data_IF_682919879701
#
_entry.id   IF_682919879701
#
_cell.length_a   1.000
_cell.length_b   1.000
_cell.length_c   1.000
_cell.angle_alpha   90.00
_cell.angle_beta   90.00
_cell.angle_gamma   90.00
#
_symmetry.space_group_name_H-M   'P 1'
#
loop_
_entity.id
_entity.type
_entity.pdbx_description
1 polymer ?
#
# COMPACT_ATOMS: atom_id res chain seq x y z
N UNK A 1 10.25 8.76 6.36
CA UNK A 1 8.93 7.75 6.27
C UNK A 1 9.75 7.02 7.83
N UNK A 2 10.62 6.94 8.36
CA UNK A 2 11.13 6.10 9.38
C UNK A 2 9.69 5.97 10.77
N UNK A 3 8.77 6.51 10.53
CA UNK A 3 7.57 6.28 11.50
C UNK A 3 6.81 4.99 11.60
N UNK A 4 6.78 4.87 9.97
CA UNK A 4 6.42 3.45 9.50
C UNK A 4 7.28 2.22 9.19
N UNK A 5 8.28 2.41 9.65
CA UNK A 5 9.34 1.29 10.09
C UNK A 5 9.09 -0.19 10.54
N UNK A 6 8.35 -0.04 11.64
CA UNK A 6 7.39 -0.90 12.88
C UNK A 6 6.65 -1.52 11.74
N UNK A 7 5.87 -1.21 11.04
CA UNK A 7 4.35 -1.56 9.97
C UNK A 7 5.26 -2.31 8.79
N UNK A 8 6.10 -1.75 8.21
CA UNK A 8 7.21 -2.32 7.52
C UNK A 8 7.47 -3.13 7.30
N UNK A 9 8.07 -3.98 8.93
CA UNK A 9 9.01 -4.57 9.23
C UNK A 9 7.89 -5.76 9.64
N UNK A 10 6.43 -5.60 10.30
CA UNK A 10 5.44 -6.50 10.45
C UNK A 10 5.15 -7.24 8.93
N UNK A 11 5.07 -6.29 7.89
CA UNK A 11 4.28 -6.75 6.91
C UNK A 11 5.19 -7.44 6.08
N UNK A 12 6.91 -6.90 5.65
CA UNK A 12 7.82 -7.95 5.64
C UNK A 12 7.63 -9.11 6.32
N UNK A 13 7.71 -9.94 7.31
CA UNK A 13 7.59 -10.82 8.07
C UNK A 13 6.42 -11.55 7.11
N UNK A 14 5.25 -10.73 7.13
CA UNK A 14 4.05 -11.73 6.97
C UNK A 14 4.31 -11.82 5.38
N UNK A 15 4.92 -11.00 4.37
CA UNK A 15 5.11 -11.35 3.13
C UNK A 15 6.22 -12.80 2.57
N UNK A 16 7.31 -12.65 4.57
CA UNK A 16 7.90 -13.80 4.15
C UNK A 16 6.95 -15.47 4.95
N UNK A 17 6.13 -14.68 5.17
CA UNK A 17 5.72 -16.04 5.86
C UNK A 17 4.69 -16.48 4.93
N UNK A 18 4.21 -15.70 3.85
CA UNK A 18 3.58 -15.96 2.56
C UNK A 18 4.19 -17.04 1.40
N UNK A 19 5.65 -16.72 1.41
CA UNK A 19 6.73 -17.58 0.28
C UNK A 19 6.91 -18.74 0.94
N UNK A 20 6.88 -18.89 2.05
CA UNK A 20 6.85 -20.66 2.63
C UNK A 20 5.64 -21.87 2.00
N UNK A 21 4.83 -20.85 1.23
CA UNK A 21 3.99 -21.87 0.50
C UNK A 21 3.97 -21.76 -1.02
N UNK A 22 5.00 -20.95 -1.35
CA UNK A 22 5.62 -20.85 -2.92
C UNK A 22 6.77 -21.65 -3.50
N UNK A 23 7.13 -21.64 -4.45
CA UNK A 23 8.45 -22.55 -5.02
C UNK A 23 9.70 -20.84 -4.97
N UNK A 24 10.86 -21.20 -4.85
CA UNK A 24 11.48 -20.20 -4.54
C UNK A 24 11.55 -19.29 -5.72
N UNK A 25 11.44 -19.25 -6.89
CA UNK A 25 10.95 -18.71 -8.28
C UNK A 25 9.91 -18.00 -8.08
N UNK A 26 8.73 -18.35 -7.43
CA UNK A 26 7.72 -17.11 -7.00
C UNK A 26 8.11 -16.34 -6.13
N UNK A 27 8.84 -16.76 -5.20
CA UNK A 27 8.89 -15.59 -3.36
C UNK A 27 8.29 -14.21 -4.60
N UNK A 28 7.66 -13.65 -3.57
CA UNK A 28 7.34 -12.60 -3.73
C UNK A 28 8.41 -11.48 -3.26
N UNK A 29 8.96 -10.22 -2.96
CA UNK A 29 10.13 -9.60 -2.62
C UNK A 29 9.17 -8.90 -1.82
N UNK A 30 9.49 -8.63 -0.03
CA UNK A 30 9.16 -7.69 0.59
C UNK A 30 9.40 -6.33 0.19
N UNK A 31 8.92 -5.07 1.00
CA UNK A 31 8.83 -3.71 0.26
C UNK A 31 10.04 -3.32 1.19
N UNK A 32 11.08 -2.70 0.12
CA UNK A 32 12.60 -2.42 0.56
C UNK A 32 13.03 -1.30 1.71
N UNK A 33 13.33 -2.07 3.07
CA UNK A 33 13.81 -0.97 4.16
C UNK A 33 14.94 -0.32 4.04
N UNK A 34 15.54 -0.90 2.86
CA UNK A 34 16.73 0.29 2.91
C UNK A 34 16.64 1.31 2.26
N UNK A 35 15.37 1.43 1.39
CA UNK A 35 14.94 2.19 0.69
C UNK A 35 13.82 3.15 1.28
N UNK A 36 13.40 3.26 2.61
CA UNK A 36 12.87 3.79 3.17
C UNK A 36 12.35 5.37 2.89
N UNK A 37 13.68 6.13 2.88
CA UNK A 37 13.57 7.51 2.42
C UNK A 37 13.37 7.78 1.13
N UNK A 38 13.57 6.53 0.12
CA UNK A 38 13.76 6.54 -1.30
C UNK A 38 11.94 6.74 -1.86
N UNK A 39 11.59 8.18 -2.30
CA UNK A 39 10.79 8.87 -3.05
C UNK A 39 10.33 7.64 -4.20
N UNK A 40 11.27 7.20 -4.73
CA UNK A 40 10.84 6.46 -6.02
C UNK A 40 9.99 4.89 -5.55
N UNK A 41 10.43 4.74 -4.37
CA UNK A 41 9.92 3.36 -3.92
C UNK A 41 8.88 3.55 -2.87
N UNK A 42 9.07 4.58 -2.30
CA UNK A 42 7.93 4.75 -1.21
C UNK A 42 7.22 6.52 -1.63
N UNK A 43 6.54 6.38 -2.81
CA UNK A 43 6.17 7.63 -3.23
C UNK A 43 5.08 8.80 -2.29
N UNK A 44 5.27 10.04 -2.18
CA UNK A 44 4.52 10.94 -1.50
C UNK A 44 2.98 11.12 -1.87
N UNK A 45 2.23 11.02 -1.44
CA UNK A 45 0.85 11.13 -1.69
C UNK A 45 0.81 12.88 -1.75
N UNK A 46 0.41 13.78 -2.70
CA UNK A 46 0.44 15.15 -3.15
C UNK A 46 -1.04 15.45 -3.09
N UNK A 47 -1.10 16.46 -2.58
CA UNK A 47 -2.45 17.19 -2.25
C UNK A 47 -3.09 18.47 -3.28
N UNK A 48 -4.00 19.01 -3.15
CA UNK A 48 -4.51 20.33 -4.09
C UNK A 48 -4.95 20.10 -5.65
N UNK A 49 -5.36 20.21 -5.88
CA UNK A 49 -5.87 19.87 -7.63
C UNK A 49 -4.50 20.07 -8.66
N UNK A 50 -3.65 20.75 -8.47
CA UNK A 50 -2.70 21.21 -9.37
C UNK A 50 -1.38 20.47 -9.22
N UNK A 51 -0.79 19.84 -8.05
CA UNK A 51 -0.04 18.97 -7.70
C UNK A 51 -0.83 17.92 -8.05
N UNK A 52 -1.59 17.50 -7.82
CA UNK A 52 -2.90 15.75 -8.50
C UNK A 52 -2.39 15.73 -9.92
N UNK A 53 -2.69 16.61 -10.68
CA UNK A 53 -2.63 16.76 -12.10
C UNK A 53 -1.06 16.18 -12.32
N UNK A 54 0.03 16.27 -11.95
CA UNK A 54 1.75 16.36 -11.66
C UNK A 54 1.69 14.62 -11.53
N UNK A 55 0.58 14.42 -10.68
CA UNK A 55 1.28 12.97 -9.84
C UNK A 55 1.16 11.66 -10.44
N UNK A 56 2.51 11.29 -10.72
CA UNK A 56 2.46 9.50 -11.12
C UNK A 56 2.44 8.53 -9.91
N UNK A 57 2.17 7.45 -10.08
CA UNK A 57 1.63 6.51 -9.29
C UNK A 57 2.88 5.09 -9.69
N UNK A 58 3.20 4.94 -8.16
CA UNK A 58 4.15 3.78 -8.34
C UNK A 58 3.24 2.30 -8.93
N UNK A 59 3.84 1.53 -10.17
CA UNK A 59 3.74 0.42 -10.89
C UNK A 59 2.30 0.63 -11.21
N UNK A 60 2.19 2.29 -11.91
CA UNK A 60 0.57 2.43 -11.99
C UNK A 60 0.01 1.56 -13.33
N UNK A 61 0.84 0.98 -14.04
CA UNK A 61 0.33 -0.02 -15.75
C UNK A 61 0.70 -1.28 -14.98
N UNK A 62 0.68 -1.53 -14.08
CA UNK A 62 1.26 -3.06 -13.17
C UNK A 62 0.00 -3.71 -12.56
N UNK A 63 -0.08 -5.08 -12.27
CA UNK A 63 -1.31 -6.03 -11.14
C UNK A 63 -0.42 -6.15 -10.02
N UNK A 64 -0.98 -6.09 -8.89
CA UNK A 64 -0.24 -6.61 -7.65
C UNK A 64 -0.95 -6.23 -6.48
N UNK A 65 -0.09 -5.71 -5.48
CA UNK A 65 -0.58 -5.76 -4.19
C UNK A 65 -0.30 -4.21 -3.79
N UNK A 66 -0.58 -3.15 -3.39
CA UNK A 66 -0.28 -1.71 -2.80
C UNK A 66 -0.81 -1.41 -1.75
N UNK A 67 0.08 -0.89 -0.54
CA UNK A 67 0.16 -0.33 0.38
C UNK A 67 -0.31 1.39 0.27
N UNK A 68 -1.50 2.32 1.45
CA UNK A 68 -1.14 3.50 1.82
C UNK A 68 -1.01 3.73 3.51
N UNK A 69 -0.01 4.36 3.18
CA UNK A 69 0.52 4.83 5.02
C UNK A 69 -0.03 5.89 5.00
N UNK A 70 -0.62 5.57 6.28
CA UNK A 70 -1.08 6.72 6.85
C UNK A 70 -0.72 7.61 8.27
N UNK A 71 -0.95 8.33 8.69
CA UNK A 71 -1.14 8.93 10.34
C UNK A 71 -2.48 9.20 10.78
N UNK A 72 -2.81 8.97 11.99
CA UNK A 72 -4.18 9.98 12.66
C UNK A 72 -3.84 11.12 12.59
N UNK A 73 -4.67 12.22 12.27
CA UNK A 73 -4.40 13.45 12.34
C UNK A 73 -4.03 14.58 13.39
N UNK A 74 -4.54 13.83 14.61
CA UNK A 74 -3.80 14.30 16.11
C UNK A 74 -3.00 13.65 16.66
N UNK A 75 -2.74 12.46 15.78
CA UNK A 75 -1.36 11.77 16.73
C UNK A 75 -0.52 11.44 15.92
N UNK A 76 0.39 12.00 15.16
CA UNK A 76 1.27 11.64 14.00
C UNK A 76 2.00 10.29 14.52
N UNK A 77 2.20 9.72 15.54
CA UNK A 77 2.80 8.64 16.02
C UNK A 77 1.87 7.77 16.04
N UNK A 78 0.50 7.28 16.01
CA UNK A 78 -0.31 6.28 15.15
C UNK A 78 -0.39 6.41 14.05
N UNK A 79 0.56 5.62 13.68
CA UNK A 79 0.45 5.34 12.11
C UNK A 79 -0.49 4.08 11.85
N UNK A 80 -1.00 3.85 10.64
CA UNK A 80 -1.61 2.57 9.70
C UNK A 80 -1.10 2.83 8.12
N UNK A 81 -1.68 1.22 7.92
CA UNK A 81 -1.77 1.27 6.42
C UNK A 81 -2.93 0.92 6.08
N UNK A 82 -3.53 0.89 5.09
CA UNK A 82 -4.53 0.21 3.88
C UNK A 82 -4.14 -0.41 3.18
N UNK A 83 -4.42 -1.81 3.18
CA UNK A 83 -3.28 -2.61 2.01
C UNK A 83 -4.52 -3.24 0.97
N UNK A 84 -4.76 -2.57 -0.55
CA UNK A 84 -5.46 -3.45 -1.77
C UNK A 84 -4.89 -4.18 -2.80
N UNK A 85 -5.63 -4.45 -3.60
CA UNK A 85 -4.88 -5.71 -4.58
C UNK A 85 -5.21 -4.68 -5.97
N UNK A 86 -4.79 -4.98 -6.87
CA UNK A 86 -5.33 -4.46 -8.27
C UNK A 86 -4.68 -6.34 -9.01
N UNK A 87 -5.65 -6.58 -9.50
CA UNK A 87 -5.85 -8.31 -10.19
C UNK A 87 -6.89 -8.28 -11.44
N UNK A 88 -6.78 -9.38 -12.23
CA UNK A 88 -7.39 -9.17 -13.54
C UNK A 88 -7.64 -8.41 -13.99
N UNK A 89 -7.12 -7.78 -14.98
CA UNK A 89 -7.52 -6.25 -15.49
C UNK A 89 -7.44 -5.02 -15.39
N UNK A 90 -7.23 -5.04 -13.86
CA UNK A 90 -7.00 -3.85 -13.26
C UNK A 90 -6.12 -3.51 -12.92
N UNK A 91 -5.31 -2.29 -12.86
CA UNK A 91 -4.14 -2.09 -12.95
C UNK A 91 -4.05 -1.05 -11.50
N UNK A 92 -2.59 -1.14 -10.53
CA UNK A 92 -2.77 -0.18 -9.41
C UNK A 92 -3.06 1.23 -9.60
N UNK A 93 -2.36 1.59 -10.67
CA UNK A 93 -2.86 3.01 -11.11
C UNK A 93 -4.15 3.17 -10.89
N UNK A 94 -5.33 2.51 -11.75
CA UNK A 94 -6.31 3.23 -11.71
C UNK A 94 -7.20 2.91 -9.68
N UNK A 95 -6.42 2.25 -9.31
CA UNK A 95 -7.26 1.91 -7.93
C UNK A 95 -6.55 2.80 -7.09
N UNK A 96 -5.19 3.25 -7.36
CA UNK A 96 -5.08 4.46 -6.58
C UNK A 96 -6.00 5.66 -6.79
N UNK A 97 -6.33 5.87 -8.47
CA UNK A 97 -6.79 7.38 -8.79
C UNK A 97 -8.65 6.72 -8.34
N UNK A 98 -9.17 5.75 -8.08
CA UNK A 98 -9.72 5.31 -7.67
C UNK A 98 -10.18 5.91 -6.40
N UNK A 99 -9.46 5.26 -5.54
CA UNK A 99 -9.07 5.60 -4.18
C UNK A 99 -9.13 7.42 -3.62
N UNK A 100 -8.16 7.82 -4.55
CA UNK A 100 -7.78 8.96 -3.88
C UNK A 100 -8.61 10.04 -5.01
N UNK A 101 -9.35 10.03 -5.37
CA UNK A 101 -9.57 10.88 -6.49
C UNK A 101 -10.54 12.00 -6.13
N UNK A 102 -12.06 11.05 -5.07
CA UNK A 102 -12.34 11.92 -4.43
C UNK A 102 -12.36 13.08 -3.20
N UNK A 103 -10.72 13.12 -2.93
CA UNK A 103 -10.20 14.16 -2.04
C UNK A 103 -9.01 14.89 -3.37
N UNK A 104 -9.10 14.86 -4.17
CA UNK A 104 -8.23 15.53 -4.98
C UNK A 104 -8.05 16.88 -5.14
N UNK A 105 -8.76 17.54 -4.58
CA UNK A 105 -9.61 19.15 -4.13
C UNK A 105 -8.96 19.71 -3.08
N UNK A 106 -9.08 18.30 -1.87
CA UNK A 106 -8.53 18.81 -0.75
C UNK A 106 -7.61 19.34 0.34
N UNK A 107 -7.18 19.90 1.19
CA UNK A 107 -5.69 20.03 1.40
C UNK A 107 -5.39 18.12 2.04
N UNK A 108 -5.81 17.33 1.95
CA UNK A 108 -5.15 16.43 2.86
C UNK A 108 -5.98 15.00 2.35
N UNK A 109 -5.48 13.80 1.77
CA UNK A 109 -6.21 12.68 1.65
C UNK A 109 -6.17 11.92 3.09
N UNK A 110 -7.74 11.55 3.31
CA UNK A 110 -8.19 11.61 4.65
C UNK A 110 -9.12 10.41 4.72
N UNK A 111 -8.78 8.96 5.10
CA UNK A 111 -9.53 7.95 5.01
C UNK A 111 -9.60 7.54 6.89
N UNK A 112 -10.85 7.35 6.93
CA UNK A 112 -11.11 6.95 9.09
C UNK A 112 -10.17 7.60 9.73
N UNK A 113 -10.19 9.11 9.59
CA UNK A 113 -9.58 9.81 10.52
C UNK A 113 -7.75 10.03 10.43
N UNK A 114 -7.52 9.12 9.28
CA UNK A 114 -6.20 9.37 8.81
C UNK A 114 -5.73 9.86 7.63
N UNK A 115 -4.58 10.43 7.95
CA UNK A 115 -4.07 11.51 6.59
C UNK A 115 -3.24 10.64 6.17
N UNK A 116 -3.49 10.45 4.37
CA UNK A 116 -2.80 9.20 3.72
C UNK A 116 -1.32 9.68 3.66
N UNK A 117 -0.26 9.57 3.56
CA UNK A 117 0.81 10.27 3.02
C UNK A 117 1.76 9.44 2.29
N UNK A 118 1.96 8.33 2.09
CA UNK A 118 2.79 7.09 1.16
C UNK A 118 2.16 6.25 0.65
N UNK A 119 2.45 6.15 -0.66
CA UNK A 119 2.09 5.01 -1.61
C UNK A 119 3.23 3.87 -1.92
N UNK A 120 3.18 2.53 -1.43
CA UNK A 120 4.37 1.40 -2.32
C UNK A 120 3.29 0.22 -2.20
N UNK A 121 4.02 -0.43 -3.61
CA UNK A 121 2.96 -1.40 -4.14
C UNK A 121 4.33 -2.46 -4.29
N UNK A 122 3.77 -3.90 -4.62
CA UNK A 122 4.76 -5.48 -5.44
C UNK A 122 3.96 -5.44 -6.61
N UNK A 123 4.84 -5.47 -7.40
CA UNK A 123 4.57 -5.79 -8.75
C UNK A 123 4.68 -7.69 -8.83
N UNK A 124 3.35 -8.10 -9.28
CA UNK A 124 3.42 -9.65 -9.67
C UNK A 124 3.13 -10.03 -10.78
N UNK A 125 3.09 -8.69 -11.60
CA UNK A 125 2.75 -9.03 -13.14
C UNK A 125 4.52 -9.51 -13.79
N UNK A 126 5.37 -9.04 -13.27
CA UNK A 126 6.85 -9.45 -13.32
C UNK A 126 7.06 -11.03 -13.13
N UNK A 127 6.58 -11.25 -12.39
CA UNK A 127 6.53 -13.01 -11.63
C UNK A 127 5.32 -14.11 -12.56
N UNK A 128 3.94 -13.52 -13.50
CA UNK A 128 3.41 -13.67 -13.61
C UNK A 128 2.27 -14.21 -12.36
N UNK A 129 2.30 -13.65 -11.68
CA UNK A 129 1.70 -14.10 -10.17
C UNK A 129 0.13 -13.19 -10.05
N UNK A 130 -0.08 -12.44 -10.82
CA UNK A 130 -1.06 -11.49 -10.71
C UNK A 130 -2.80 -12.65 -10.29
N UNK A 131 -2.92 -13.42 -10.78
CA UNK A 131 -3.76 -14.02 -10.12
C UNK A 131 -3.87 -14.65 -8.55
N UNK A 132 -2.48 -14.21 -8.62
CA UNK A 132 -2.41 -14.71 -6.82
C UNK A 132 -2.23 -13.27 -5.97
N UNK A 133 -2.62 -12.67 -6.11
CA UNK A 133 -2.82 -10.55 -5.97
C UNK A 133 -3.90 -11.00 -4.66
N UNK A 134 -5.16 -11.57 -5.21
CA UNK A 134 -5.82 -11.34 -3.86
C UNK A 134 -5.34 -12.30 -3.03
N UNK A 135 -4.91 -13.72 -2.85
CA UNK A 135 -4.31 -14.60 -1.83
C UNK A 135 -3.25 -13.86 -1.09
N UNK A 136 -2.43 -13.24 -1.88
CA UNK A 136 -1.34 -12.29 -0.82
C UNK A 136 -1.79 -11.32 -0.22
N UNK A 137 -3.00 -10.43 -0.62
CA UNK A 137 -3.47 -9.29 0.09
C UNK A 137 -4.62 -9.90 0.91
N UNK A 138 -5.32 -11.31 1.03
CA UNK A 138 -5.94 -11.45 1.97
C UNK A 138 -5.39 -12.39 3.43
N UNK A 139 -3.98 -12.75 3.12
CA UNK A 139 -3.11 -13.33 3.94
C UNK A 139 -1.87 -12.36 4.23
N UNK A 140 -1.92 -11.68 4.19
CA UNK A 140 -1.50 -10.39 4.45
C UNK A 140 -2.29 -9.28 5.39
N UNK A 141 -3.42 -9.14 5.38
CA UNK A 141 -4.40 -8.89 6.08
C UNK A 141 -4.63 -9.34 7.39
N UNK A 142 -5.24 -11.18 7.05
CA UNK A 142 -5.45 -11.50 8.23
C UNK A 142 -4.37 -12.01 9.27
N UNK A 143 -2.95 -12.00 8.66
CA UNK A 143 -1.43 -12.01 9.61
C UNK A 143 -1.66 -10.74 10.16
N UNK A 144 -1.66 -9.99 9.88
CA UNK A 144 -1.24 -8.38 10.24
C UNK A 144 -2.44 -7.87 11.24
N UNK A 145 -4.13 -8.22 11.14
CA UNK A 145 -4.41 -7.26 11.37
C UNK A 145 -4.88 -6.70 13.22
N UNK A 146 -4.03 -8.21 13.73
CA UNK A 146 -4.06 -7.93 15.24
C UNK A 146 -2.64 -7.34 15.95
N UNK A 147 -1.80 -7.08 14.50
CA UNK A 147 -0.28 -6.50 15.32
C UNK A 147 0.10 -4.83 14.68
N UNK A 148 -0.90 -4.45 13.58
CA UNK A 148 -0.52 -3.10 13.04
C UNK A 148 -1.82 -2.54 12.96
N UNK A 149 -1.99 -1.49 12.48
CA UNK A 149 -3.63 -0.77 12.72
C UNK A 149 -3.90 -0.64 11.16
N UNK A 150 -4.88 -1.64 10.95
CA UNK A 150 -5.53 -1.93 9.54
C UNK A 150 -6.52 -0.53 8.93
N UNK A 151 -6.43 0.05 7.78
CA UNK A 151 -7.47 1.22 7.28
C UNK A 151 -8.44 0.21 6.41
N UNK A 152 -8.23 -0.98 6.29
CA UNK A 152 -9.40 -1.52 5.25
C UNK A 152 -10.71 -1.83 6.16
N UNK A 153 -10.58 -1.86 7.07
CA UNK A 153 -11.98 -2.14 7.72
C UNK A 153 -12.94 -0.89 8.24
N UNK A 154 -12.34 0.37 7.92
CA UNK A 154 -13.25 1.90 7.99
C UNK A 154 -13.91 1.71 7.33
N UNK A 155 -13.61 1.11 6.15
CA UNK A 155 -14.49 1.29 4.80
C UNK A 155 -15.92 0.75 4.27
N UNK A 156 -16.32 -0.35 5.57
CA UNK A 156 -18.01 -0.33 5.57
C UNK A 156 -18.29 -0.32 6.47
N UNK A 157 -19.30 0.64 6.76
CA UNK A 157 -20.69 0.89 7.62
C UNK A 157 -21.78 1.52 6.65
#
# INVERSE_FOLDING_TARGET
MEKYLKILRVLNLSIKNFNVYLKNEYWVDGLAEDKIEDKNYFFNIVTGIEEWLKQTWPNSNKGGVYFLFGYQKDNIEKVGVYIGKASLGSKIGDRFHSHLKPFSETNNFEKGGFILDYISSIDLERKKMIPFASALEEFIISDVKEKIYLLNSTGNK
#
